data_IF_420687451968
#
_entry.id   IF_420687451968
#
_cell.length_a   1.000
_cell.length_b   1.000
_cell.length_c   1.000
_cell.angle_alpha   90.00
_cell.angle_beta   90.00
_cell.angle_gamma   90.00
#
_symmetry.space_group_name_H-M   'P 1'
#
loop_
_entity.id
_entity.type
_entity.pdbx_description
1 polymer ?
#
# COMPACT_ATOMS: atom_id res chain seq x y z
N UNK A 1 4.94 -15.53 30.10
CA UNK A 1 6.35 -15.88 28.89
C UNK A 1 6.77 -16.96 27.90
N UNK A 2 6.37 -18.09 28.36
CA UNK A 2 6.50 -19.05 27.34
C UNK A 2 5.64 -19.19 25.93
N UNK A 3 4.47 -18.56 26.09
CA UNK A 3 3.83 -17.99 24.66
C UNK A 3 4.42 -17.06 23.78
N UNK A 4 5.12 -16.13 24.03
CA UNK A 4 5.95 -15.03 23.66
C UNK A 4 6.60 -15.68 22.75
N UNK A 5 7.64 -16.99 23.08
CA UNK A 5 8.94 -17.46 22.59
C UNK A 5 8.73 -18.64 21.15
N UNK A 6 7.18 -19.02 21.55
CA UNK A 6 6.68 -20.02 20.48
C UNK A 6 6.07 -19.43 19.37
N UNK A 7 5.80 -17.99 19.82
CA UNK A 7 5.43 -17.12 18.48
C UNK A 7 6.68 -16.56 18.01
N UNK A 8 7.47 -16.70 18.12
CA UNK A 8 9.05 -15.92 17.79
C UNK A 8 9.48 -17.23 16.75
N UNK A 9 9.67 -18.10 17.57
CA UNK A 9 10.22 -19.29 16.47
C UNK A 9 9.17 -20.10 15.25
N UNK A 10 7.76 -19.36 15.08
CA UNK A 10 7.25 -19.95 13.84
C UNK A 10 7.36 -18.94 13.19
N UNK A 11 7.83 -17.75 13.54
CA UNK A 11 7.82 -16.43 12.45
C UNK A 11 8.83 -17.02 11.14
N UNK A 12 10.24 -17.24 12.18
CA UNK A 12 11.75 -17.32 11.59
C UNK A 12 11.38 -18.80 10.69
N UNK A 13 10.54 -19.78 10.86
CA UNK A 13 10.07 -20.90 9.54
C UNK A 13 9.41 -20.39 8.73
N UNK A 14 8.14 -19.41 8.68
CA UNK A 14 7.50 -19.11 8.10
C UNK A 14 8.10 -18.02 7.19
N UNK A 15 9.46 -16.73 7.57
CA UNK A 15 10.05 -16.90 6.42
C UNK A 15 10.68 -17.12 5.74
N UNK A 16 11.59 -17.99 6.24
CA UNK A 16 12.13 -19.24 4.85
C UNK A 16 11.62 -19.99 4.38
N UNK A 17 10.20 -20.52 4.64
CA UNK A 17 9.36 -20.88 3.43
C UNK A 17 9.28 -19.87 2.02
N UNK A 18 8.84 -18.59 2.48
CA UNK A 18 7.96 -17.63 2.21
C UNK A 18 9.48 -17.31 1.05
N UNK A 19 10.85 -17.09 1.75
CA UNK A 19 11.66 -16.71 0.45
C UNK A 19 11.95 -17.69 -0.31
N UNK A 20 12.07 -18.89 -0.05
CA UNK A 20 12.21 -20.13 -1.11
C UNK A 20 11.04 -19.88 -2.32
N UNK A 21 9.77 -20.15 -1.41
CA UNK A 21 8.84 -19.97 -2.18
C UNK A 21 8.61 -18.59 -3.39
N UNK A 22 9.24 -17.44 -2.93
CA UNK A 22 9.57 -16.35 -3.78
C UNK A 22 10.88 -16.29 -4.77
N UNK A 23 11.52 -17.16 -4.30
CA UNK A 23 12.61 -17.01 -5.06
C UNK A 23 12.28 -18.00 -6.28
N UNK A 24 11.33 -19.13 -6.07
CA UNK A 24 10.71 -19.83 -6.79
C UNK A 24 9.74 -18.91 -8.12
N UNK A 25 8.94 -18.29 -7.43
CA UNK A 25 8.12 -17.45 -8.06
C UNK A 25 8.95 -16.55 -9.03
N UNK A 26 10.28 -15.93 -8.28
CA UNK A 26 10.73 -14.57 -9.41
C UNK A 26 11.59 -15.48 -10.33
N UNK A 27 11.56 -16.98 -10.60
CA UNK A 27 12.42 -18.12 -11.17
C UNK A 27 11.18 -18.18 -12.41
N UNK A 28 10.06 -18.20 -11.85
CA UNK A 28 8.75 -18.61 -12.81
C UNK A 28 8.73 -17.60 -13.46
N UNK A 29 8.87 -15.78 -13.12
CA UNK A 29 8.28 -14.71 -13.61
C UNK A 29 9.39 -14.42 -14.69
N UNK A 30 10.34 -15.07 -14.76
CA UNK A 30 11.78 -14.39 -15.54
C UNK A 30 11.55 -15.89 -16.35
N UNK A 31 10.78 -16.96 -16.66
CA UNK A 31 11.16 -17.91 -17.69
C UNK A 31 9.19 -17.87 -18.33
N UNK A 32 8.82 -16.87 -18.85
CA UNK A 32 7.22 -16.93 -19.31
C UNK A 32 6.85 -17.39 -20.28
N UNK A 33 7.81 -17.83 -21.16
CA UNK A 33 7.58 -18.68 -22.29
C UNK A 33 8.17 -20.44 -22.36
N UNK A 34 8.60 -20.91 -21.47
CA UNK A 34 9.09 -22.00 -20.99
C UNK A 34 7.63 -22.93 -20.19
N UNK A 35 7.11 -22.27 -19.73
CA UNK A 35 5.96 -23.06 -18.99
C UNK A 35 4.77 -23.51 -20.07
N UNK A 36 4.27 -23.15 -21.53
CA UNK A 36 3.28 -23.34 -22.04
C UNK A 36 3.91 -24.77 -22.46
N UNK A 37 5.10 -25.95 -22.54
CA UNK A 37 5.39 -26.69 -23.17
C UNK A 37 5.22 -28.40 -22.13
N UNK A 38 5.09 -28.23 -20.74
CA UNK A 38 5.85 -29.15 -19.86
C UNK A 38 4.61 -29.68 -18.92
N UNK A 39 3.62 -30.34 -19.51
CA UNK A 39 2.45 -30.88 -18.82
C UNK A 39 2.20 -31.89 -19.81
N UNK A 40 3.45 -33.69 -20.26
CA UNK A 40 2.66 -34.66 -20.54
C UNK A 40 1.82 -35.19 -19.56
N UNK A 41 0.81 -35.29 -19.97
CA UNK A 41 -0.37 -36.24 -18.79
C UNK A 41 -0.02 -37.50 -19.32
N UNK A 42 0.24 -38.70 -18.61
CA UNK A 42 0.63 -39.60 -19.28
C UNK A 42 -0.59 -40.66 -18.72
N UNK A 43 -1.78 -41.38 -19.93
CA UNK A 43 -2.15 -42.18 -19.61
C UNK A 43 -2.98 -42.50 -21.06
N UNK A 44 -1.88 -43.59 -21.25
CA UNK A 44 -2.64 -44.87 -22.33
C UNK A 44 -1.60 -45.70 -21.67
N UNK A 45 -1.84 -46.49 -20.71
CA UNK A 45 -1.52 -48.26 -20.36
C UNK A 45 -2.02 -49.09 -21.87
N UNK A 46 -0.43 -49.10 -22.50
CA UNK A 46 -0.55 -50.42 -23.15
C UNK A 46 0.51 -51.13 -22.99
N UNK A 47 0.15 -52.28 -21.70
CA UNK A 47 1.59 -52.79 -21.54
C UNK A 47 1.92 -53.98 -22.74
N UNK A 48 3.50 -53.86 -22.68
CA UNK A 48 4.15 -55.11 -23.77
C UNK A 48 5.55 -55.58 -23.05
N UNK A 49 5.18 -56.82 -22.39
CA UNK A 49 6.45 -57.26 -21.89
C UNK A 49 7.30 -57.98 -22.72
N UNK A 50 8.88 -57.61 -22.24
CA UNK A 50 10.13 -58.48 -22.58
C UNK A 50 11.25 -57.62 -22.39
N UNK A 51 11.94 -58.29 -21.35
CA UNK A 51 13.13 -58.33 -21.38
C UNK A 51 14.21 -56.85 -20.84
N UNK A 52 14.56 -57.01 -19.51
CA UNK A 52 15.64 -57.10 -19.03
C UNK A 52 17.30 -56.02 -19.60
N UNK A 53 16.68 -54.43 -19.17
CA UNK A 53 18.42 -54.45 -18.43
C UNK A 53 17.82 -52.91 -17.33
N UNK A 54 17.91 -53.46 -15.67
CA UNK A 54 18.23 -52.91 -15.14
C UNK A 54 19.90 -52.02 -15.19
N UNK A 55 20.02 -50.75 -15.04
CA UNK A 55 21.41 -50.08 -14.73
C UNK A 55 21.22 -49.09 -15.05
N UNK A 56 21.58 -48.10 -14.09
CA UNK A 56 21.03 -46.75 -13.95
C UNK A 56 22.12 -45.75 -14.62
N UNK A 57 21.00 -44.79 -15.37
CA UNK A 57 21.53 -43.56 -15.73
C UNK A 57 20.87 -42.55 -14.50
N UNK A 58 21.72 -42.48 -13.95
CA UNK A 58 21.39 -41.43 -13.11
C UNK A 58 21.83 -40.30 -14.08
N UNK A 59 21.13 -39.12 -14.11
CA UNK A 59 21.07 -38.50 -14.75
C UNK A 59 22.05 -37.34 -14.18
N UNK A 60 23.14 -37.65 -14.70
CA UNK A 60 24.53 -36.44 -14.39
C UNK A 60 23.98 -34.90 -14.59
N UNK A 61 24.05 -34.41 -13.17
CA UNK A 61 24.01 -32.99 -13.41
C UNK A 61 25.09 -32.59 -14.16
N UNK A 62 24.59 -32.08 -15.36
CA UNK A 62 25.59 -32.09 -16.44
C UNK A 62 25.19 -30.34 -16.16
N UNK A 63 26.41 -29.40 -15.77
CA UNK A 63 26.24 -27.92 -15.23
C UNK A 63 25.10 -27.61 -16.41
N UNK A 64 23.88 -27.36 -15.37
CA UNK A 64 23.05 -26.50 -15.88
C UNK A 64 23.79 -24.70 -16.60
N UNK A 65 24.63 -24.70 -17.34
CA UNK A 65 24.73 -23.61 -18.04
C UNK A 65 23.98 -22.58 -18.09
N UNK A 66 23.89 -21.57 -17.07
CA UNK A 66 22.62 -20.54 -17.17
C UNK A 66 22.62 -19.73 -18.39
N UNK A 67 23.72 -19.69 -19.20
CA UNK A 67 23.95 -19.37 -20.74
C UNK A 67 22.92 -19.47 -21.33
N UNK A 68 22.35 -20.46 -21.24
CA UNK A 68 21.15 -21.25 -22.69
C UNK A 68 20.09 -20.85 -21.84
N UNK A 69 19.53 -20.33 -21.07
CA UNK A 69 18.34 -19.30 -20.97
C UNK A 69 18.03 -18.23 -20.95
N UNK A 70 19.36 -17.51 -20.92
CA UNK A 70 19.36 -16.17 -21.32
C UNK A 70 19.19 -16.07 -23.04
N UNK A 71 20.08 -17.24 -23.55
CA UNK A 71 20.13 -17.43 -25.22
C UNK A 71 18.98 -18.14 -25.12
N UNK A 72 17.62 -17.64 -25.00
CA UNK A 72 16.42 -18.50 -25.77
C UNK A 72 15.99 -18.79 -26.88
N UNK A 73 15.97 -20.04 -27.26
CA UNK A 73 16.27 -21.06 -27.63
C UNK A 73 15.45 -20.10 -29.41
N UNK A 74 15.97 -19.48 -30.43
CA UNK A 74 15.30 -19.10 -31.31
C UNK A 74 15.36 -20.37 -32.72
N UNK A 75 14.38 -21.44 -32.22
CA UNK A 75 13.80 -21.64 -33.49
C UNK A 75 13.21 -21.16 -34.51
N UNK A 76 13.93 -20.69 -35.19
CA UNK A 76 13.50 -20.68 -36.62
C UNK A 76 12.47 -19.65 -37.32
N UNK A 77 13.07 -18.43 -36.89
CA UNK A 77 12.70 -16.89 -37.75
C UNK A 77 14.12 -15.99 -37.80
N UNK A 78 15.10 -16.10 -37.81
CA UNK A 78 16.06 -15.34 -37.84
C UNK A 78 16.02 -15.37 -39.73
N UNK A 79 16.62 -14.42 -40.25
CA UNK A 79 16.70 -14.53 -41.84
C UNK A 79 17.47 -15.15 -41.85
N UNK A 80 17.81 -16.31 -42.69
CA UNK A 80 18.33 -17.22 -43.56
C UNK A 80 20.07 -16.51 -43.72
N UNK A 81 20.56 -16.18 -43.34
CA UNK A 81 22.11 -15.79 -43.08
C UNK A 81 22.97 -17.04 -43.88
N UNK A 82 23.43 -16.87 -44.97
CA UNK A 82 24.34 -18.02 -45.18
C UNK A 82 25.83 -17.87 -44.71
N UNK A 83 26.22 -19.02 -44.74
CA UNK A 83 27.77 -19.40 -44.39
C UNK A 83 28.47 -19.02 -45.56
N UNK A 84 29.67 -18.25 -45.49
CA UNK A 84 30.79 -18.21 -46.45
C UNK A 84 30.87 -19.03 -47.38
N UNK A 85 30.51 -20.54 -46.69
CA UNK A 85 30.86 -21.79 -47.32
C UNK A 85 29.78 -21.64 -47.97
N UNK A 86 28.12 -21.44 -47.92
CA UNK A 86 27.03 -22.18 -48.70
C UNK A 86 26.99 -21.31 -50.11
N UNK A 87 27.44 -19.69 -49.78
CA UNK A 87 27.88 -18.73 -50.59
C UNK A 87 28.70 -19.42 -51.81
N UNK A 88 29.53 -19.75 -51.22
CA UNK A 88 30.64 -20.28 -52.57
C UNK A 88 29.96 -21.36 -53.79
N UNK A 89 28.78 -22.47 -52.75
CA UNK A 89 28.36 -23.35 -53.55
C UNK A 89 26.99 -23.06 -54.08
N UNK A 90 26.70 -21.63 -54.02
CA UNK A 90 25.58 -21.05 -54.95
C UNK A 90 26.20 -20.92 -56.73
N UNK A 91 24.58 -21.20 -57.60
CA UNK A 91 24.50 -20.80 -58.77
C UNK A 91 25.24 -19.23 -58.89
N UNK A 92 25.92 -18.66 -59.93
CA UNK A 92 25.63 -17.02 -60.27
C UNK A 92 24.58 -16.51 -60.47
N UNK A 93 23.68 -17.31 -60.35
CA UNK A 93 22.14 -16.92 -61.18
C UNK A 93 21.62 -16.98 -59.89
N UNK A 94 21.70 -17.36 -58.67
CA UNK A 94 20.88 -17.46 -57.60
C UNK A 94 21.38 -16.69 -56.63
N UNK A 95 22.89 -16.09 -56.54
CA UNK A 95 23.13 -14.90 -56.06
C UNK A 95 23.09 -13.92 -56.16
N UNK A 96 22.84 -13.70 -58.29
CA UNK A 96 22.35 -12.46 -58.58
C UNK A 96 20.96 -12.21 -57.76
N UNK A 97 20.22 -13.40 -58.12
CA UNK A 97 18.66 -13.12 -57.95
C UNK A 97 18.65 -12.47 -55.98
N UNK A 98 19.12 -13.56 -55.38
CA UNK A 98 19.27 -13.12 -53.36
C UNK A 98 20.05 -11.42 -53.76
N UNK A 99 20.87 -11.10 -54.30
CA UNK A 99 21.78 -9.72 -53.89
C UNK A 99 20.38 -8.92 -54.71
N UNK A 100 19.81 -8.89 -55.45
CA UNK A 100 18.53 -8.35 -55.96
C UNK A 100 17.48 -7.81 -54.91
N UNK A 101 17.36 -9.28 -54.76
CA UNK A 101 15.81 -9.40 -54.07
C UNK A 101 16.20 -9.29 -52.68
N UNK A 102 17.23 -9.55 -51.76
CA UNK A 102 16.97 -9.77 -50.37
C UNK A 102 17.99 -8.37 -49.92
N UNK A 103 18.87 -8.00 -51.16
CA UNK A 103 19.93 -6.56 -50.82
C UNK A 103 19.48 -5.49 -51.55
N UNK A 104 18.70 -5.14 -52.63
CA UNK A 104 18.21 -4.40 -53.42
C UNK A 104 19.34 -3.41 -54.54
N UNK A 105 20.16 -4.29 -54.50
CA UNK A 105 21.24 -4.17 -55.88
C UNK A 105 20.33 -3.79 -56.73
N UNK A 106 20.77 -2.65 -57.59
CA UNK A 106 19.96 -2.50 -59.05
C UNK A 106 20.59 -3.20 -60.01
N UNK A 107 19.69 -3.89 -61.12
CA UNK A 107 20.17 -4.17 -62.06
C UNK A 107 21.60 -4.51 -62.58
N UNK A 108 21.53 -2.62 -63.59
CA UNK A 108 22.67 -2.63 -63.42
C UNK A 108 24.37 -2.96 -63.19
N UNK A 109 23.96 -2.56 -61.75
CA UNK A 109 25.40 -3.40 -60.75
C UNK A 109 25.39 -4.35 -60.92
N UNK A 110 24.24 -5.26 -60.82
CA UNK A 110 24.55 -6.89 -60.89
C UNK A 110 24.61 -7.26 -62.69
N UNK A 111 24.70 -6.20 -63.49
CA UNK A 111 25.35 -6.45 -64.44
C UNK A 111 26.65 -6.06 -64.90
N UNK A 112 27.23 -5.22 -64.46
CA UNK A 112 28.85 -4.81 -64.19
C UNK A 112 29.65 -5.57 -63.96
N UNK A 113 29.29 -6.32 -62.62
CA UNK A 113 29.63 -7.61 -61.83
C UNK A 113 29.55 -9.27 -62.99
N UNK A 114 30.82 -8.88 -63.82
CA UNK A 114 30.42 -10.38 -64.35
C UNK A 114 30.97 -11.91 -64.00
N UNK A 115 32.13 -11.74 -63.03
CA UNK A 115 33.12 -13.01 -62.19
C UNK A 115 31.94 -13.37 -61.18
N UNK A 116 31.99 -14.82 -61.02
CA UNK A 116 31.59 -15.20 -59.67
C UNK A 116 32.31 -14.93 -58.65
N UNK A 117 33.42 -14.20 -58.31
CA UNK A 117 34.39 -14.12 -57.51
C UNK A 117 33.90 -12.70 -56.55
N UNK A 118 33.86 -11.67 -57.95
CA UNK A 118 33.03 -10.40 -57.47
C UNK A 118 31.74 -9.92 -57.11
N UNK A 119 31.04 -11.43 -56.92
CA UNK A 119 29.64 -11.40 -56.84
C UNK A 119 29.41 -12.11 -55.69
N UNK A 120 30.51 -13.08 -55.18
CA UNK A 120 30.31 -13.70 -53.93
C UNK A 120 30.86 -12.85 -52.83
N UNK A 121 31.87 -11.93 -53.22
CA UNK A 121 32.44 -11.18 -52.51
C UNK A 121 31.76 -9.50 -52.22
N UNK A 122 30.56 -9.53 -52.94
CA UNK A 122 29.75 -9.01 -52.73
C UNK A 122 28.65 -8.81 -51.94
N UNK A 123 28.21 -10.41 -52.28
CA UNK A 123 27.06 -11.15 -51.38
C UNK A 123 27.70 -10.91 -49.75
N UNK A 124 28.60 -11.54 -49.72
CA UNK A 124 29.02 -11.92 -47.66
C UNK A 124 29.92 -10.47 -47.26
N UNK A 125 30.10 -9.77 -48.09
CA UNK A 125 29.65 -8.45 -47.75
C UNK A 125 28.61 -7.90 -47.06
N UNK A 126 27.24 -8.09 -47.46
CA UNK A 126 25.83 -7.65 -47.49
C UNK A 126 26.07 -8.64 -46.55
N UNK A 127 25.97 -9.73 -46.50
CA UNK A 127 25.40 -10.86 -45.59
C UNK A 127 26.19 -10.46 -44.13
N UNK A 128 27.51 -9.73 -44.29
CA UNK A 128 28.23 -9.49 -42.86
C UNK A 128 27.76 -8.46 -42.60
N UNK A 129 27.03 -7.60 -42.99
CA UNK A 129 26.38 -6.59 -42.57
C UNK A 129 25.25 -6.68 -41.75
N UNK A 130 24.33 -7.91 -42.55
CA UNK A 130 22.77 -7.74 -42.00
C UNK A 130 23.46 -8.74 -40.67
N UNK A 131 23.99 -9.84 -40.50
CA UNK A 131 24.34 -10.86 -39.66
C UNK A 131 25.04 -9.26 -38.56
N UNK A 132 25.94 -8.50 -38.64
CA UNK A 132 26.25 -7.53 -37.62
C UNK A 132 24.94 -6.81 -37.30
N UNK A 133 24.20 -6.25 -37.71
CA UNK A 133 23.03 -5.46 -37.71
C UNK A 133 22.06 -6.58 -36.67
N UNK A 134 21.80 -7.95 -36.68
CA UNK A 134 20.84 -8.87 -36.14
C UNK A 134 21.68 -8.94 -34.68
N UNK A 135 23.09 -8.86 -34.86
CA UNK A 135 23.45 -9.26 -33.56
C UNK A 135 23.64 -8.14 -32.48
N UNK A 136 24.16 -7.22 -33.05
CA UNK A 136 23.58 -5.32 -32.10
C UNK A 136 22.58 -5.61 -31.74
N UNK A 137 21.11 -5.72 -32.53
CA UNK A 137 19.59 -5.70 -32.10
C UNK A 137 19.56 -6.91 -31.18
N UNK A 138 19.77 -7.93 -31.02
CA UNK A 138 19.97 -9.23 -30.14
C UNK A 138 20.56 -8.60 -28.77
N UNK A 139 21.75 -8.96 -29.10
CA UNK A 139 22.56 -7.68 -28.16
C UNK A 139 21.85 -6.53 -27.02
N UNK A 140 21.35 -5.77 -28.23
CA UNK A 140 20.65 -4.82 -27.01
C UNK A 140 19.43 -4.91 -26.28
N UNK A 141 18.64 -6.26 -27.01
CA UNK A 141 17.49 -6.71 -26.19
C UNK A 141 17.83 -7.71 -25.28
N UNK A 142 18.96 -7.95 -24.82
CA UNK A 142 19.76 -8.99 -24.06
C UNK A 142 19.83 -7.92 -22.68
N UNK A 143 20.68 -6.81 -22.88
CA UNK A 143 20.97 -6.34 -22.28
C UNK A 143 20.06 -5.27 -21.70
N UNK A 144 19.04 -5.14 -22.39
CA UNK A 144 17.88 -4.34 -21.74
C UNK A 144 16.76 -5.65 -21.06
N UNK A 145 16.98 -6.66 -21.18
CA UNK A 145 16.66 -7.71 -20.52
C UNK A 145 17.44 -8.00 -19.43
N UNK A 146 19.05 -8.21 -19.62
CA UNK A 146 19.26 -8.27 -18.35
C UNK A 146 19.49 -6.67 -17.09
N UNK A 147 19.60 -5.55 -17.73
CA UNK A 147 19.23 -4.27 -16.91
C UNK A 147 18.21 -4.25 -16.22
N UNK A 148 17.16 -5.03 -16.52
CA UNK A 148 15.29 -5.51 -16.08
C UNK A 148 15.73 -5.75 -15.18
N UNK A 149 16.37 -7.32 -15.24
CA UNK A 149 16.17 -8.40 -13.91
C UNK A 149 17.00 -7.70 -12.97
N UNK A 150 18.41 -7.09 -13.16
CA UNK A 150 18.74 -6.42 -11.97
C UNK A 150 18.92 -5.55 -11.55
N UNK A 151 17.95 -4.47 -11.96
CA UNK A 151 17.19 -3.29 -11.21
C UNK A 151 15.84 -4.10 -10.49
N UNK A 152 15.13 -5.21 -10.90
CA UNK A 152 13.99 -6.10 -10.04
C UNK A 152 14.90 -6.43 -8.51
N UNK A 153 16.39 -7.52 -9.12
CA UNK A 153 16.98 -7.67 -7.77
C UNK A 153 17.19 -6.65 -6.73
N UNK A 154 17.74 -5.92 -7.69
CA UNK A 154 17.84 -4.06 -6.70
C UNK A 154 16.83 -4.12 -5.58
N UNK A 155 16.02 -3.55 -6.45
CA UNK A 155 14.68 -2.96 -5.82
C UNK A 155 13.93 -4.52 -4.58
N UNK A 156 14.14 -5.75 -5.00
CA UNK A 156 13.95 -6.95 -4.11
C UNK A 156 14.84 -6.90 -2.98
N UNK A 157 16.20 -6.98 -2.91
CA UNK A 157 17.21 -6.78 -1.81
C UNK A 157 16.83 -5.72 -0.84
N UNK A 158 17.19 -4.42 -1.84
CA UNK A 158 16.76 -3.17 -0.85
C UNK A 158 15.10 -3.13 -0.66
N UNK A 159 14.70 -3.42 -0.86
CA UNK A 159 13.32 -3.10 -0.72
C UNK A 159 12.75 -4.11 0.14
N UNK A 160 13.21 -5.53 0.35
CA UNK A 160 13.23 -6.29 0.95
C UNK A 160 13.04 -6.15 3.00
N UNK A 161 13.57 -5.22 3.21
CA UNK A 161 13.34 -5.04 4.94
C UNK A 161 11.82 -3.57 4.48
N UNK A 162 11.67 -2.88 3.82
CA UNK A 162 10.33 -1.97 3.26
C UNK A 162 9.43 -2.80 3.66
N UNK A 163 9.44 -3.75 2.37
CA UNK A 163 8.67 -4.93 2.25
C UNK A 163 8.21 -5.55 3.83
N UNK A 164 9.31 -5.97 4.76
CA UNK A 164 8.65 -6.29 6.28
C UNK A 164 8.29 -5.05 6.70
N UNK A 165 8.82 -4.04 6.66
CA UNK A 165 8.12 -3.45 7.87
C UNK A 165 6.20 -3.21 7.29
N UNK A 166 6.65 -2.70 6.23
CA UNK A 166 4.89 -2.92 5.14
C UNK A 166 3.70 -3.73 5.40
N UNK A 167 4.78 -5.13 5.62
CA UNK A 167 3.85 -5.71 6.26
C UNK A 167 3.47 -6.06 7.35
N UNK A 168 4.15 -6.06 8.09
CA UNK A 168 3.73 -6.15 9.42
C UNK A 168 2.80 -4.47 10.27
N UNK A 169 3.08 -3.58 9.53
CA UNK A 169 2.37 -1.91 9.73
C UNK A 169 1.03 -2.68 9.07
N UNK A 170 1.00 -3.02 8.17
CA UNK A 170 -0.47 -3.79 7.46
C UNK A 170 -1.02 -5.17 7.91
N UNK A 171 -0.13 -5.86 8.27
CA UNK A 171 -0.83 -7.12 9.32
C UNK A 171 -1.39 -6.58 10.71
N UNK A 172 -0.99 -5.59 10.99
CA UNK A 172 -1.67 -5.19 12.48
C UNK A 172 -2.63 -4.11 12.11
N UNK A 173 -2.69 -3.27 11.20
CA UNK A 173 -3.03 -1.94 11.28
C UNK A 173 -4.84 -3.27 10.10
N UNK A 174 -4.71 -4.32 9.18
CA UNK A 174 -5.68 -5.14 9.14
C UNK A 174 -6.03 -5.66 10.55
N UNK A 175 -5.21 -6.25 10.99
CA UNK A 175 -6.12 -6.92 12.59
C UNK A 175 -6.97 -5.86 13.41
N UNK A 176 -6.27 -4.62 13.54
CA UNK A 176 -7.33 -3.47 14.25
C UNK A 176 -8.41 -3.73 13.20
N UNK A 177 -8.31 -3.08 11.92
CA UNK A 177 -9.34 -3.12 11.16
C UNK A 177 -10.61 -4.43 11.23
N UNK A 178 -10.00 -5.42 11.46
CA UNK A 178 -10.81 -6.70 11.36
C UNK A 178 -11.47 -6.74 12.67
N UNK A 179 -11.13 -6.62 13.96
CA UNK A 179 -11.62 -6.90 15.22
C UNK A 179 -12.02 -5.75 15.26
N UNK A 180 -12.66 -4.50 15.03
CA UNK A 180 -13.23 -3.21 14.67
C UNK A 180 -14.39 -3.99 13.90
N UNK A 181 -14.67 -4.30 13.08
CA UNK A 181 -15.49 -4.77 11.92
C UNK A 181 -16.15 -5.99 12.63
N UNK A 182 -15.13 -6.76 12.97
CA UNK A 182 -16.00 -7.80 13.60
C UNK A 182 -16.92 -7.18 14.81
N UNK A 183 -16.38 -6.48 15.80
CA UNK A 183 -17.20 -6.10 16.64
C UNK A 183 -18.75 -5.26 16.25
N UNK A 184 -18.50 -4.16 15.45
CA UNK A 184 -19.65 -3.53 14.91
C UNK A 184 -20.19 -4.65 14.19
N UNK A 185 -19.99 -5.43 13.37
CA UNK A 185 -21.02 -7.25 13.45
C UNK A 185 -21.71 -7.73 14.59
N UNK A 186 -20.77 -7.88 15.38
CA UNK A 186 -20.99 -8.79 16.68
C UNK A 186 -22.49 -7.69 17.34
N UNK A 187 -22.30 -6.41 17.28
CA UNK A 187 -23.08 -5.44 18.08
C UNK A 187 -24.57 -5.50 17.19
N UNK A 188 -24.42 -5.28 15.43
CA UNK A 188 -25.30 -5.71 14.98
C UNK A 188 -26.39 -6.66 15.28
N UNK A 189 -25.74 -7.74 15.56
CA UNK A 189 -26.53 -9.20 15.52
C UNK A 189 -26.60 -8.79 17.14
N UNK A 190 -26.49 -8.68 17.89
CA UNK A 190 -26.88 -8.68 19.10
C UNK A 190 -27.91 -7.70 19.66
N UNK A 191 -27.91 -6.45 18.63
CA UNK A 191 -29.25 -5.83 18.84
C UNK A 191 -30.31 -6.14 17.73
N UNK A 192 -30.40 -7.38 16.99
CA UNK A 192 -30.85 -7.83 15.77
C UNK A 192 -31.85 -6.61 14.72
N UNK A 193 -30.88 -5.44 14.61
CA UNK A 193 -30.97 -4.45 13.66
C UNK A 193 -31.07 -4.91 12.69
N UNK A 194 -31.98 -4.50 11.63
CA UNK A 194 -31.65 -5.35 10.07
C UNK A 194 -31.20 -4.28 9.36
N UNK A 195 -31.52 -2.65 9.64
CA UNK A 195 -30.91 -1.73 9.06
C UNK A 195 -29.56 -1.56 10.10
N UNK A 196 -29.02 -1.60 11.06
CA UNK A 196 -27.85 -1.29 11.21
C UNK A 196 -26.80 -2.62 10.50
N UNK A 197 -27.32 -4.12 9.74
CA UNK A 197 -26.65 -5.10 9.67
C UNK A 197 -26.80 -4.65 8.33
N UNK A 198 -27.76 -4.41 7.36
CA UNK A 198 -27.43 -3.34 5.79
C UNK A 198 -26.29 -2.60 5.96
N UNK A 199 -26.02 -1.74 6.79
CA UNK A 199 -25.43 -0.39 7.30
C UNK A 199 -23.98 -1.03 7.08
N UNK A 200 -23.78 -1.91 7.33
CA UNK A 200 -22.81 -2.62 8.09
C UNK A 200 -21.99 -3.53 6.70
N UNK A 201 -23.23 -3.62 6.23
CA UNK A 201 -22.30 -4.56 5.01
C UNK A 201 -22.43 -3.86 3.70
N UNK A 202 -23.30 -2.79 3.68
CA UNK A 202 -23.09 -1.80 2.65
C UNK A 202 -21.22 -0.96 2.75
N UNK A 203 -20.90 -1.03 3.73
CA UNK A 203 -19.66 -0.41 4.69
C UNK A 203 -18.28 -1.29 3.57
N UNK A 204 -18.29 -2.58 3.88
CA UNK A 204 -18.06 -3.76 3.85
C UNK A 204 -17.95 -3.54 2.07
N UNK A 205 -18.69 -3.41 1.58
CA UNK A 205 -19.03 -3.47 -0.13
C UNK A 205 -18.35 -2.17 -0.68
N UNK A 206 -18.25 -0.87 -0.19
CA UNK A 206 -17.83 0.25 -0.52
C UNK A 206 -15.93 0.06 0.04
N UNK A 207 -15.65 -0.43 0.92
CA UNK A 207 -14.48 -0.94 1.13
C UNK A 207 -13.67 -1.69 0.45
N UNK A 208 -14.57 -2.52 -0.10
CA UNK A 208 -14.06 -3.26 -1.19
C UNK A 208 -14.10 -2.92 -2.25
N UNK A 209 -14.73 -1.88 -2.73
CA UNK A 209 -14.81 -1.01 -4.27
C UNK A 209 -13.39 -0.07 -3.98
N UNK A 210 -13.72 0.51 -2.76
CA UNK A 210 -12.67 1.34 -2.70
C UNK A 210 -10.59 0.58 -2.92
N UNK A 211 -10.88 -0.35 -1.99
CA UNK A 211 -8.94 -1.56 -2.25
C UNK A 211 -9.47 -1.91 -3.84
N UNK A 212 -10.52 -2.16 -4.42
CA UNK A 212 -10.31 -2.72 -5.67
C UNK A 212 -9.88 -1.13 -6.87
N UNK A 213 -10.93 0.09 -6.36
CA UNK A 213 -10.03 0.63 -7.40
C UNK A 213 -8.44 1.57 -7.16
N UNK A 214 -8.39 1.39 -5.94
CA UNK A 214 -6.71 1.42 -5.26
C UNK A 214 -5.57 0.41 -6.07
N UNK A 215 -6.16 -1.02 -6.71
CA UNK A 215 -5.54 -2.07 -7.41
C UNK A 215 -5.16 -1.54 -8.46
N UNK A 216 -6.44 -0.80 -8.95
CA UNK A 216 -6.58 -1.15 -10.55
C UNK A 216 -6.10 0.64 -10.66
N UNK A 217 -6.18 1.29 -9.96
CA UNK A 217 -4.83 2.28 -10.55
C UNK A 217 -3.55 2.04 -10.56
N UNK A 218 -2.90 1.60 -9.27
CA UNK A 218 -1.95 0.82 -9.07
C UNK A 218 -1.04 0.44 -10.39
N UNK A 219 -2.10 -0.83 -10.81
CA UNK A 219 -1.92 -1.72 -11.63
C UNK A 219 -1.97 -0.76 -13.05
N UNK A 220 -2.55 -0.17 -13.26
CA UNK A 220 -2.57 0.61 -14.72
C UNK A 220 -1.28 2.16 -14.71
N UNK A 221 -0.33 1.77 -13.87
CA UNK A 221 1.22 2.37 -13.71
C UNK A 221 2.05 1.27 -14.44
N UNK A 222 1.82 0.23 -14.13
CA UNK A 222 2.83 -1.17 -14.09
C UNK A 222 2.22 -1.29 -15.56
N UNK A 223 1.73 -1.81 -16.04
CA UNK A 223 0.82 -2.17 -17.19
C UNK A 223 0.87 -1.78 -18.44
N UNK A 224 1.34 -1.89 -19.68
CA UNK A 224 1.52 -1.02 -21.00
C UNK A 224 0.10 -0.83 -21.19
N UNK A 225 -0.04 0.30 -22.06
CA UNK A 225 -1.14 0.69 -22.52
C UNK A 225 -1.58 0.25 -23.20
N UNK A 226 -1.15 -1.15 -23.88
CA UNK A 226 -1.11 -1.99 -25.12
C UNK A 226 -1.88 -3.28 -24.55
N UNK A 227 -1.83 -3.64 -23.27
CA UNK A 227 -2.06 -4.76 -22.25
C UNK A 227 -3.20 -5.48 -22.15
N UNK A 228 -3.47 -6.84 -22.76
CA UNK A 228 -5.15 -6.96 -22.58
C UNK A 228 -6.13 -6.96 -21.53
N UNK A 229 -5.13 -7.30 -20.18
CA UNK A 229 -5.28 -6.77 -18.44
C UNK A 229 -6.10 -5.80 -18.89
N UNK A 230 -5.26 -4.69 -19.06
CA UNK A 230 -6.51 -3.17 -19.25
C UNK A 230 -7.55 -3.59 -19.21
N UNK A 231 -8.37 -3.82 -20.11
CA UNK A 231 -9.90 -4.33 -19.82
C UNK A 231 -10.44 -4.72 -19.04
N UNK A 232 -10.18 -5.12 -18.16
CA UNK A 232 -10.63 -5.84 -16.83
C UNK A 232 -10.12 -4.94 -16.03
N UNK A 233 -9.93 -3.48 -16.24
CA UNK A 233 -9.35 -2.97 -15.22
C UNK A 233 -10.35 -1.57 -14.85
N UNK A 234 -11.27 -1.37 -13.79
CA UNK A 234 -12.04 0.25 -14.05
C UNK A 234 -11.83 1.22 -15.16
N UNK A 235 -12.47 1.18 -16.03
CA UNK A 235 -12.19 1.79 -17.32
C UNK A 235 -12.66 3.24 -15.92
N UNK A 236 -11.70 4.06 -15.86
CA UNK A 236 -11.61 5.22 -15.19
C UNK A 236 -11.67 6.37 -16.16
N UNK A 237 -12.96 7.53 -16.63
CA UNK A 237 -12.94 8.04 -17.45
C UNK A 237 -11.92 8.86 -17.63
N UNK A 238 -10.65 9.68 -18.45
CA UNK A 238 -9.94 10.85 -18.46
C UNK A 238 -10.92 12.01 -18.39
N UNK A 239 -10.99 12.62 -17.14
CA UNK A 239 -11.33 13.86 -17.48
C UNK A 239 -10.09 14.44 -17.25
N UNK A 240 -9.11 14.86 -18.17
CA UNK A 240 -8.18 15.61 -18.05
C UNK A 240 -8.20 17.16 -17.53
N UNK A 241 -8.22 17.38 -17.01
CA UNK A 241 -8.45 19.23 -16.44
C UNK A 241 -6.92 19.80 -16.88
N UNK A 242 -7.09 20.79 -17.65
CA UNK A 242 -6.37 21.65 -17.72
C UNK A 242 -5.78 22.91 -16.57
N UNK A 243 -5.21 22.98 -15.94
CA UNK A 243 -5.05 24.44 -15.50
C UNK A 243 -5.05 25.69 -15.43
N UNK A 244 -3.89 25.40 -17.13
CA UNK A 244 -4.00 26.69 -17.70
C UNK A 244 -5.38 27.24 -18.90
N UNK A 245 -6.02 26.35 -18.81
CA UNK A 245 -7.46 26.27 -18.78
C UNK A 245 -8.17 27.95 -17.98
N UNK A 246 -7.81 27.72 -16.50
CA UNK A 246 -8.51 28.64 -15.90
C UNK A 246 -7.03 29.91 -15.40
N UNK A 247 -6.43 30.07 -16.27
CA UNK A 247 -5.58 30.88 -15.86
C UNK A 247 -5.27 31.64 -17.55
N UNK A 248 -6.76 31.56 -18.06
CA UNK A 248 -6.75 32.55 -19.25
C UNK A 248 -5.88 32.49 -20.57
N UNK A 249 -6.32 32.65 -21.78
CA UNK A 249 -5.86 31.90 -23.40
C UNK A 249 -4.31 32.18 -23.43
N UNK A 250 -3.25 32.95 -23.11
CA UNK A 250 -2.00 33.62 -22.93
C UNK A 250 -1.67 32.42 -22.22
N UNK A 251 -1.97 31.74 -21.56
CA UNK A 251 -1.52 30.88 -20.41
C UNK A 251 -2.04 29.30 -20.82
N UNK A 252 -2.98 29.45 -21.60
CA UNK A 252 -3.36 28.11 -21.80
C UNK A 252 -2.70 27.79 -23.65
N UNK A 253 -2.24 28.49 -24.30
CA UNK A 253 -1.07 27.76 -25.47
C UNK A 253 0.07 27.85 -25.29
N UNK A 254 0.36 27.89 -23.98
CA UNK A 254 1.80 27.76 -23.26
C UNK A 254 2.37 26.58 -23.29
N UNK A 255 3.49 26.29 -23.05
CA UNK A 255 3.79 24.76 -22.37
C UNK A 255 3.28 24.04 -21.46
N UNK A 256 2.48 24.59 -20.57
CA UNK A 256 2.06 24.78 -19.37
C UNK A 256 0.27 23.68 -19.85
N UNK A 257 -0.04 24.28 -21.09
CA UNK A 257 -1.31 23.98 -21.19
C UNK A 257 -1.42 22.16 -21.86
N UNK A 258 -0.31 22.13 -22.47
CA UNK A 258 0.02 20.23 -22.29
C UNK A 258 -0.71 19.42 -21.21
N UNK A 259 -0.13 20.12 -19.61
CA UNK A 259 0.20 19.33 -18.55
C UNK A 259 -1.62 19.20 -18.46
N UNK A 260 -2.12 17.85 -18.52
CA UNK A 260 -3.31 17.54 -17.84
C UNK A 260 -3.32 16.89 -16.59
N UNK A 261 -4.02 17.46 -15.25
CA UNK A 261 -4.06 16.70 -14.29
C UNK A 261 -5.63 16.10 -14.42
N UNK A 262 -5.61 14.41 -14.50
CA UNK A 262 -6.71 13.32 -14.60
C UNK A 262 -7.41 14.00 -13.05
N UNK A 263 -8.68 14.66 -13.43
CA UNK A 263 -9.19 15.40 -11.81
C UNK A 263 -10.52 13.69 -11.67
N UNK A 264 -11.17 12.79 -12.44
CA UNK A 264 -11.58 11.88 -12.39
C UNK A 264 -11.09 11.13 -10.93
N UNK A 265 -9.86 9.93 -11.03
CA UNK A 265 -10.12 9.13 -9.81
C UNK A 265 -10.14 10.07 -8.88
N UNK A 266 -9.45 11.55 -8.86
CA UNK A 266 -9.89 12.60 -7.35
C UNK A 266 -11.66 12.81 -7.20
N UNK A 267 -11.87 12.49 -7.90
CA UNK A 267 -13.76 13.14 -8.23
C UNK A 267 -14.24 11.73 -7.60
N UNK A 268 -13.99 10.50 -8.21
CA UNK A 268 -14.23 9.13 -7.75
C UNK A 268 -13.70 8.77 -6.22
N UNK A 269 -12.21 8.98 -5.75
CA UNK A 269 -12.54 9.24 -4.19
C UNK A 269 -13.01 9.85 -3.23
N UNK A 270 -13.00 11.06 -3.61
CA UNK A 270 -14.15 12.09 -3.08
C UNK A 270 -15.45 11.83 -3.26
N UNK A 271 -16.11 11.56 -3.88
CA UNK A 271 -17.56 10.61 -3.67
C UNK A 271 -17.81 9.79 -3.48
N UNK A 272 -16.50 8.62 -3.27
CA UNK A 272 -16.79 7.66 -2.32
C UNK A 272 -16.63 7.90 -0.71
N UNK A 273 -16.11 8.50 -0.66
CA UNK A 273 -15.67 9.14 1.25
C UNK A 273 -16.98 9.80 1.22
N UNK A 274 -17.16 10.31 0.51
CA UNK A 274 -18.93 11.29 0.95
C UNK A 274 -20.00 10.33 1.49
N UNK A 275 -19.99 9.61 0.45
CA UNK A 275 -21.01 8.36 0.47
C UNK A 275 -20.70 7.52 1.62
N UNK A 276 -19.47 6.98 1.60
CA UNK A 276 -19.36 5.93 3.34
C UNK A 276 -19.48 7.26 4.24
N UNK A 277 -19.03 8.30 4.73
CA UNK A 277 -19.71 9.32 6.00
C UNK A 277 -20.85 9.43 5.75
N UNK A 278 -21.67 9.58 4.88
CA UNK A 278 -23.68 9.16 4.95
C UNK A 278 -23.63 7.85 5.41
N UNK A 279 -23.41 6.85 5.27
CA UNK A 279 -23.59 5.55 5.62
C UNK A 279 -23.39 5.12 6.96
N UNK A 280 -21.83 5.64 7.01
CA UNK A 280 -21.53 5.69 8.80
C UNK A 280 -22.59 6.47 9.62
N UNK A 281 -22.76 7.40 9.59
CA UNK A 281 -23.61 8.57 10.16
C UNK A 281 -25.20 7.58 9.99
N UNK A 282 -25.55 7.22 8.73
CA UNK A 282 -26.57 6.24 8.60
C UNK A 282 -27.19 5.33 9.89
N UNK A 283 -25.78 4.40 9.80
CA UNK A 283 -25.73 3.26 10.48
C UNK A 283 -25.57 3.32 12.35
N UNK A 284 -24.14 4.61 12.79
CA UNK A 284 -24.47 5.17 13.56
C UNK A 284 -25.47 5.42 14.30
N UNK A 285 -26.42 6.24 13.75
CA UNK A 285 -27.61 6.71 14.04
C UNK A 285 -28.90 5.25 14.28
N UNK A 286 -28.91 4.30 13.50
CA UNK A 286 -29.54 3.61 13.67
C UNK A 286 -29.36 2.51 14.85
N UNK A 287 -27.86 1.75 15.11
CA UNK A 287 -27.55 1.41 15.99
C UNK A 287 -27.66 2.19 17.38
N UNK A 288 -27.38 3.23 17.58
CA UNK A 288 -27.82 4.17 18.67
C UNK A 288 -29.20 4.06 18.93
N UNK A 289 -30.37 3.69 17.80
CA UNK A 289 -31.41 4.31 18.56
C UNK A 289 -31.93 2.59 19.04
N UNK A 290 -31.65 1.71 18.46
CA UNK A 290 -31.54 0.63 18.91
C UNK A 290 -30.71 -0.11 20.26
N UNK A 291 -30.06 0.61 20.25
CA UNK A 291 -29.41 0.75 21.77
C UNK A 291 -30.18 1.42 22.77
N UNK A 292 -30.74 2.63 22.66
CA UNK A 292 -31.22 3.39 23.26
C UNK A 292 -32.32 2.47 23.47
N UNK A 293 -33.36 2.03 22.83
CA UNK A 293 -34.66 1.33 22.95
C UNK A 293 -34.39 -0.18 23.56
N UNK A 294 -33.27 -0.68 23.51
CA UNK A 294 -32.66 -1.98 24.64
C UNK A 294 -32.67 -1.25 25.69
N UNK A 295 -32.45 -0.01 26.05
CA UNK A 295 -31.50 0.25 27.70
C UNK A 295 -33.42 0.57 27.85
N UNK A 296 -34.19 0.93 27.05
CA UNK A 296 -35.33 1.30 27.79
C UNK A 296 -36.19 -0.01 28.25
N UNK A 297 -36.10 -0.68 27.29
CA UNK A 297 -36.54 -2.02 27.62
C UNK A 297 -35.90 -2.98 28.64
N UNK A 298 -34.71 -2.91 28.97
CA UNK A 298 -34.06 -3.56 30.13
C UNK A 298 -34.34 -2.51 31.48
N UNK A 299 -34.22 -1.13 31.70
CA UNK A 299 -35.31 -0.18 32.19
C UNK A 299 -36.71 -0.38 32.63
N UNK A 300 -37.66 -0.91 31.71
CA UNK A 300 -39.14 -1.47 32.08
C UNK A 300 -38.71 -2.85 32.25
N UNK A 301 -37.87 -3.79 32.28
CA UNK A 301 -37.98 -5.09 33.15
C UNK A 301 -37.65 -5.09 34.03
N UNK A 302 -36.57 -3.75 34.80
CA UNK A 302 -35.77 -3.92 36.28
C UNK A 302 -37.12 -3.74 37.15
N UNK A 303 -36.65 -4.48 38.00
CA UNK A 303 -37.15 -4.68 39.42
C UNK A 303 -37.48 -3.60 39.92
N UNK A 304 -38.23 -2.64 41.09
CA UNK A 304 -38.40 -1.49 41.78
C UNK A 304 -37.11 -1.63 42.72
N UNK A 305 -36.13 -2.98 43.30
CA UNK A 305 -35.41 -3.13 44.12
C UNK A 305 -34.08 -3.07 43.61
N UNK A 306 -33.56 -3.60 41.99
CA UNK A 306 -32.73 -3.28 41.43
C UNK A 306 -32.60 -1.50 40.51
N UNK A 307 -33.40 -1.30 40.82
CA UNK A 307 -33.69 0.37 40.44
C UNK A 307 -33.16 0.95 41.48
N UNK A 308 -33.32 0.73 43.10
CA UNK A 308 -33.04 1.68 43.95
C UNK A 308 -31.31 1.37 44.18
N UNK A 309 -31.49 0.10 44.00
CA UNK A 309 -29.89 -0.45 44.36
C UNK A 309 -28.84 0.38 43.17
N UNK A 310 -29.45 0.65 41.83
CA UNK A 310 -28.83 1.41 41.12
C UNK A 310 -28.48 2.98 41.15
N UNK A 311 -29.53 3.29 41.58
CA UNK A 311 -29.51 4.46 42.12
C UNK A 311 -29.10 5.44 42.98
N UNK A 312 -28.47 3.75 43.96
CA UNK A 312 -27.55 3.88 45.45
C UNK A 312 -26.23 4.02 44.69
N UNK A 313 -25.71 3.62 43.74
CA UNK A 313 -24.90 2.75 43.13
C UNK A 313 -24.31 4.18 42.40
N UNK A 314 -25.14 4.89 41.54
CA UNK A 314 -24.61 5.79 40.40
C UNK A 314 -24.79 7.12 41.41
N UNK A 315 -25.05 7.43 42.82
CA UNK A 315 -25.01 8.08 43.91
C UNK A 315 -23.35 8.22 44.57
N UNK A 316 -23.26 6.80 44.96
CA UNK A 316 -21.92 6.41 45.61
C UNK A 316 -20.99 6.56 44.31
N UNK A 317 -20.43 6.37 43.30
CA UNK A 317 -19.98 6.56 41.94
C UNK A 317 -19.66 8.54 41.70
N UNK A 318 -21.27 8.82 41.69
CA UNK A 318 -21.01 10.02 41.64
C UNK A 318 -20.12 11.32 42.77
N UNK A 319 -20.04 10.38 43.96
CA UNK A 319 -19.44 11.03 44.72
C UNK A 319 -18.13 10.83 44.88
N UNK A 320 -17.54 9.25 44.96
CA UNK A 320 -15.93 9.39 44.22
C UNK A 320 -15.29 10.07 42.90
N UNK A 321 -16.00 10.21 42.09
CA UNK A 321 -16.09 10.79 41.11
C UNK A 321 -15.41 12.45 40.85
N UNK A 322 -16.28 13.07 42.37
CA UNK A 322 -16.61 14.20 42.47
C UNK A 322 -15.19 14.47 43.68
N UNK A 323 -15.36 13.67 44.79
CA UNK A 323 -13.89 13.71 45.75
C UNK A 323 -12.03 13.13 45.12
N UNK A 324 -12.38 12.59 43.57
CA UNK A 324 -11.25 12.51 42.75
C UNK A 324 -10.81 13.56 42.49
N UNK A 325 -12.23 14.54 41.77
CA UNK A 325 -11.83 15.57 41.07
C UNK A 325 -11.31 16.94 41.85
N UNK A 326 -11.87 16.93 43.53
CA UNK A 326 -11.56 17.64 44.60
C UNK A 326 -10.03 17.46 44.83
N UNK A 327 -9.85 16.14 45.08
CA UNK A 327 -8.41 15.77 45.06
C UNK A 327 -7.23 16.09 43.76
N UNK A 328 -7.88 16.07 42.86
CA UNK A 328 -6.94 16.15 41.72
C UNK A 328 -6.57 18.32 41.56
N UNK A 329 -7.89 18.76 42.08
CA UNK A 329 -7.63 20.35 41.75
C UNK A 329 -7.20 20.65 43.29
N UNK A 330 -6.94 20.08 44.34
CA UNK A 330 -5.94 20.43 45.24
C UNK A 330 -4.62 19.80 45.02
N UNK A 331 -4.25 18.97 44.57
CA UNK A 331 -3.36 18.53 44.23
C UNK A 331 -2.57 20.15 43.03
N UNK A 332 -3.20 20.33 42.46
CA UNK A 332 -2.76 21.03 41.40
C UNK A 332 -3.13 22.44 42.42
N UNK A 333 -3.51 22.88 42.38
CA UNK A 333 -3.85 24.50 43.77
C UNK A 333 -1.98 23.87 44.21
N UNK A 334 -1.94 23.26 44.99
CA UNK A 334 -0.84 23.21 45.99
C UNK A 334 0.10 23.30 45.14
N UNK A 335 0.35 22.61 44.12
CA UNK A 335 1.48 22.48 42.66
C UNK A 335 1.82 23.84 42.12
N UNK A 336 0.77 24.23 41.77
CA UNK A 336 0.61 25.87 41.57
C UNK A 336 1.42 26.89 43.03
N UNK A 337 0.76 26.62 44.08
CA UNK A 337 1.29 27.52 45.21
C UNK A 337 2.76 27.28 45.56
N UNK A 338 3.39 26.33 45.30
CA UNK A 338 4.69 25.63 45.69
C UNK A 338 5.27 26.05 44.20
N UNK A 339 4.91 26.68 43.17
CA UNK A 339 5.88 27.10 42.32
C UNK A 339 5.54 28.65 42.41
N UNK A 340 4.32 29.53 42.89
CA UNK A 340 4.72 30.42 43.19
C UNK A 340 5.44 30.95 44.08
N UNK A 341 5.66 30.09 45.56
CA UNK A 341 6.56 30.36 46.43
C UNK A 341 7.94 30.32 45.89
N UNK A 342 8.49 29.36 44.72
CA UNK A 342 9.67 29.14 44.16
C UNK A 342 9.51 30.79 43.31
N UNK A 343 8.93 30.68 42.36
CA UNK A 343 9.26 31.84 42.07
C UNK A 343 9.19 33.16 42.78
N UNK A 344 8.75 33.69 43.92
CA UNK A 344 8.89 34.55 45.19
C UNK A 344 10.31 34.38 45.98
N UNK A 345 11.11 33.10 45.87
CA UNK A 345 12.00 33.12 46.37
C UNK A 345 13.24 33.28 45.36
N UNK A 346 12.88 32.85 44.21
CA UNK A 346 13.77 33.30 43.14
C UNK A 346 14.36 34.62 42.47
N UNK A 347 13.12 35.70 43.03
CA UNK A 347 12.86 36.91 42.72
C UNK A 347 13.28 37.82 44.41
N UNK A 348 13.39 37.18 45.17
CA UNK A 348 13.60 37.40 46.59
C UNK A 348 15.89 37.19 46.19
N UNK A 349 16.01 36.08 46.14
CA UNK A 349 17.49 36.10 45.47
C UNK A 349 17.77 37.06 44.89
N UNK A 350 17.19 36.85 43.52
CA UNK A 350 17.65 37.68 42.25
C UNK A 350 17.74 39.67 42.92
N UNK A 351 16.96 39.84 43.60
CA UNK A 351 16.35 41.24 44.81
C UNK A 351 17.71 41.99 45.71
N UNK A 352 18.11 40.21 46.29
CA UNK A 352 19.00 40.27 47.83
C UNK A 352 20.16 40.03 47.20
N UNK A 353 20.37 38.96 46.33
CA UNK A 353 21.68 37.96 46.07
C UNK A 353 22.89 38.48 45.24
N UNK A 354 22.85 39.37 44.55
CA UNK A 354 23.71 40.14 44.08
C UNK A 354 23.67 41.83 44.52
N UNK A 355 25.26 40.98 45.54
CA UNK A 355 25.71 42.36 46.03
C UNK A 355 25.21 43.61 46.46
N UNK A 356 25.38 43.55 48.37
CA UNK A 356 26.41 44.45 49.08
C UNK A 356 25.66 45.93 48.32
N UNK A 357 24.60 46.42 49.48
CA UNK A 357 24.05 47.47 49.71
C UNK A 357 23.13 47.17 50.93
N UNK A 358 23.38 47.62 51.92
CA UNK A 358 22.41 48.19 52.60
C UNK A 358 20.99 48.74 52.61
N UNK A 359 20.27 48.44 52.64
CA UNK A 359 18.78 49.01 52.62
C UNK A 359 18.62 49.90 53.85
N UNK A 360 18.31 51.20 54.27
CA UNK A 360 18.49 52.09 54.90
C UNK A 360 17.17 51.44 55.84
N UNK A 361 17.01 50.95 56.75
CA UNK A 361 15.53 50.91 57.44
C UNK A 361 14.25 52.26 56.99
N UNK A 362 13.70 51.76 56.01
CA UNK A 362 12.33 52.34 56.35
C UNK A 362 11.50 51.53 56.23
N UNK A 363 10.30 51.79 57.52
CA UNK A 363 9.35 51.02 58.18
C UNK A 363 8.23 51.39 57.16
N UNK A 364 7.35 50.21 56.22
CA UNK A 364 6.56 50.31 56.00
C UNK A 364 5.18 50.08 56.85
N UNK A 365 4.56 51.09 57.73
CA UNK A 365 2.99 50.87 58.16
C UNK A 365 1.93 50.16 56.50
N UNK A 366 1.55 49.31 56.90
CA UNK A 366 -0.06 49.44 56.66
C UNK A 366 -0.27 47.88 56.55
N UNK A 367 -1.28 47.41 57.73
CA UNK A 367 -2.48 46.69 57.34
C UNK A 367 -2.98 47.12 55.66
N UNK A 368 -3.29 45.66 55.14
CA UNK A 368 -4.35 45.74 54.56
C UNK A 368 -4.13 44.03 54.27
N UNK A 369 -5.63 43.93 54.96
CA UNK A 369 -5.96 42.85 55.14
C UNK A 369 -6.74 42.12 54.17
N UNK A 370 -6.42 40.52 53.78
CA UNK A 370 -6.69 40.09 52.69
C UNK A 370 -8.18 40.01 52.62
N UNK A 371 -9.03 40.59 51.46
CA UNK A 371 -10.66 40.78 51.48
C UNK A 371 -10.95 39.07 51.24
N UNK A 372 -11.60 39.16 52.69
CA UNK A 372 -12.37 37.76 52.74
C UNK A 372 -13.41 37.82 52.57
N UNK A 373 -13.65 37.87 51.09
CA UNK A 373 -15.05 38.19 50.04
C UNK A 373 -15.51 36.29 50.06
N UNK A 374 -15.19 35.67 50.25
CA UNK A 374 -15.60 34.33 49.94
C UNK A 374 -17.24 33.54 49.78
N UNK A 375 -17.82 35.17 50.41
CA UNK A 375 -19.38 35.11 49.85
C UNK A 375 -20.08 34.99 48.47
N UNK A 376 -20.12 35.67 47.71
CA UNK A 376 -20.26 35.11 46.73
C UNK A 376 -19.78 34.18 45.86
N UNK A 377 -19.10 33.38 45.53
CA UNK A 377 -18.84 32.29 45.35
C UNK A 377 -19.81 31.00 45.78
N UNK A 378 -19.87 30.80 46.70
CA UNK A 378 -20.89 29.91 47.00
C UNK A 378 -22.27 30.16 46.87
N UNK A 379 -22.34 31.28 46.71
CA UNK A 379 -24.01 31.67 46.12
C UNK A 379 -23.91 31.12 44.95
N UNK A 380 -22.87 31.65 44.22
CA UNK A 380 -23.07 31.49 42.50
C UNK A 380 -22.95 29.56 42.09
N UNK A 381 -22.56 28.80 43.06
CA UNK A 381 -22.30 27.53 42.97
C UNK A 381 -23.36 26.56 43.32
N UNK A 382 -24.29 27.37 44.32
CA UNK A 382 -25.31 26.63 44.74
C UNK A 382 -26.38 26.97 43.68
N UNK A 383 -26.42 27.71 42.86
CA UNK A 383 -27.34 28.46 41.51
C UNK A 383 -27.32 27.38 40.38
N UNK A 384 -25.54 26.96 40.22
CA UNK A 384 -25.53 26.50 39.41
C UNK A 384 -25.51 24.47 39.51
N UNK A 385 -25.78 24.59 40.20
CA UNK A 385 -25.88 22.79 41.21
C UNK A 385 -27.62 23.10 41.33
N UNK A 386 -28.26 24.22 41.48
CA UNK A 386 -29.96 23.88 41.45
C UNK A 386 -29.84 23.47 39.66
N UNK A 387 -29.72 24.33 39.01
CA UNK A 387 -30.60 24.40 37.59
C UNK A 387 -29.67 22.67 37.02
N UNK A 388 -29.15 22.04 37.44
CA UNK A 388 -27.94 20.62 36.79
C UNK A 388 -28.83 19.74 37.29
N UNK A 389 -29.63 20.02 38.49
CA UNK A 389 -30.64 18.84 38.93
C UNK A 389 -31.78 19.15 38.14
N UNK A 390 -32.39 20.40 37.54
CA UNK A 390 -33.63 20.10 36.96
C UNK A 390 -33.38 19.77 35.12
N UNK A 391 -32.32 19.86 34.50
CA UNK A 391 -32.19 19.44 33.61
C UNK A 391 -32.39 17.81 33.45
N UNK A 392 -31.82 17.34 34.44
CA UNK A 392 -32.05 15.34 34.44
C UNK A 392 -33.39 15.24 34.68
N UNK A 393 -34.28 15.65 34.61
CA UNK A 393 -35.50 15.17 34.46
C UNK A 393 -36.96 15.44 33.36
N UNK A 394 -35.99 16.05 32.69
CA UNK A 394 -36.29 16.36 30.88
C UNK A 394 -36.12 15.05 30.15
N UNK A 395 -35.50 13.91 30.66
CA UNK A 395 -34.54 12.97 29.31
C UNK A 395 -35.56 12.06 29.50
#
# INVERSE_FOLDING_TARGET
MRLAAASCSRRNASQRRFCRCLLVFLFALVAPDSFSGFLPMPFSTTASPSNGRLFGLVPAASAWEWTDYIAGGENSGGANTLTDSEISDLRVRDIKRRLARSHGYAADELARMLDKKDLMAALSREETKVRKKHRGQQQRKLFWRGLFVALLCVVAVVGWPLWVQLSEVMAVNWQVYYDRKRHEISQCVEFRSVKGSFGVLLLGVLDGIRFWLSMTVLLSWVLPSESPYRRYMFPIPSLPIRPGQFMGDKIANGPMGRYGINAAPMAITWSMGFVRSKIEYWTGKALSASAKRRRKEARSAETSEERKARKAAKKAAKREAAEERERKQQEAWKAEMERRKEMAQKASEQLYGNGNRQPAKEEPETENEPPTSNGDYDDAKREFESDMDDINDLD
#
